data_IF_448646982650
#
_entry.id   IF_448646982650
#
_cell.length_a   1.000
_cell.length_b   1.000
_cell.length_c   1.000
_cell.angle_alpha   90.00
_cell.angle_beta   90.00
_cell.angle_gamma   90.00
#
_symmetry.space_group_name_H-M   'P 1'
#
loop_
_entity.id
_entity.type
_entity.pdbx_description
1 polymer ?
#
# COMPACT_ATOMS: atom_id res chain seq x y z
N UNK A 1 -39.79 31.87 42.69
CA UNK A 1 -38.88 31.09 41.24
C UNK A 1 -38.16 29.86 41.53
N UNK A 2 -38.55 28.21 41.38
CA UNK A 2 -38.04 27.48 42.11
C UNK A 2 -36.76 27.36 41.51
N UNK A 3 -35.54 26.44 42.59
CA UNK A 3 -34.18 26.69 42.47
C UNK A 3 -34.22 25.07 41.43
N UNK A 4 -35.37 24.20 41.46
CA UNK A 4 -35.21 23.30 40.22
C UNK A 4 -35.17 23.96 38.82
N UNK A 5 -35.70 24.88 38.34
CA UNK A 5 -35.80 25.81 37.23
C UNK A 5 -34.22 25.58 36.01
N UNK A 6 -33.64 26.11 37.25
CA UNK A 6 -31.79 26.89 36.84
C UNK A 6 -31.18 25.20 36.81
N UNK A 7 -31.59 24.56 37.17
CA UNK A 7 -30.71 23.17 37.57
C UNK A 7 -30.60 22.69 36.61
N UNK A 8 -32.15 22.49 35.86
CA UNK A 8 -32.46 21.59 34.29
C UNK A 8 -32.18 22.71 33.16
N UNK A 9 -31.98 23.50 33.04
CA UNK A 9 -31.26 24.60 32.12
C UNK A 9 -29.77 24.56 32.38
N UNK A 10 -28.80 23.83 33.78
CA UNK A 10 -27.35 23.99 33.23
C UNK A 10 -26.85 22.69 32.53
N UNK A 11 -27.84 21.53 33.29
CA UNK A 11 -27.34 20.08 32.88
C UNK A 11 -27.45 19.76 31.32
N UNK A 12 -28.51 20.55 30.46
CA UNK A 12 -28.83 20.37 29.26
C UNK A 12 -27.51 20.86 28.34
N UNK A 13 -26.90 22.23 28.65
CA UNK A 13 -25.37 22.48 28.21
C UNK A 13 -24.28 21.85 28.55
N UNK A 14 -24.61 21.51 29.66
CA UNK A 14 -22.86 20.48 29.69
C UNK A 14 -23.48 18.83 28.90
N UNK A 15 -24.48 18.40 28.87
CA UNK A 15 -24.73 17.31 27.71
C UNK A 15 -24.60 17.28 26.55
N UNK A 16 -24.69 18.78 25.76
CA UNK A 16 -24.14 19.04 24.46
C UNK A 16 -22.98 18.95 24.05
N UNK A 17 -22.15 19.16 25.18
CA UNK A 17 -20.73 19.24 24.89
C UNK A 17 -19.81 18.22 25.17
N UNK A 18 -20.50 17.29 25.37
CA UNK A 18 -20.09 15.59 25.67
C UNK A 18 -20.35 14.99 24.43
N UNK A 19 -20.62 15.21 23.31
CA UNK A 19 -20.75 14.51 21.74
C UNK A 19 -19.53 14.96 21.32
N UNK A 20 -18.38 15.02 21.76
CA UNK A 20 -17.21 15.12 21.46
C UNK A 20 -17.29 13.45 20.72
N UNK A 21 -17.65 14.00 19.16
CA UNK A 21 -17.30 13.06 18.03
C UNK A 21 -15.63 12.72 18.37
N UNK A 22 -16.00 11.30 18.36
CA UNK A 22 -14.70 10.90 18.20
C UNK A 22 -14.31 10.31 16.71
N UNK A 23 -13.78 11.59 16.51
CA UNK A 23 -13.75 12.23 14.95
C UNK A 23 -12.34 10.91 14.75
N UNK A 24 -12.80 9.99 13.80
CA UNK A 24 -11.68 8.93 12.79
C UNK A 24 -10.96 10.00 12.49
N UNK A 25 -9.89 10.23 13.11
CA UNK A 25 -8.82 10.63 13.01
C UNK A 25 -8.13 10.63 11.09
N UNK A 26 -8.03 11.97 10.40
CA UNK A 26 -8.52 11.83 9.10
C UNK A 26 -6.67 12.09 8.56
N UNK A 27 -6.69 10.49 7.93
CA UNK A 27 -4.78 10.57 7.60
C UNK A 27 -5.00 11.19 6.41
N UNK A 28 -4.30 12.35 6.23
CA UNK A 28 -3.75 13.32 5.07
C UNK A 28 -2.45 13.26 4.85
N UNK A 29 -1.96 13.96 3.73
CA UNK A 29 -0.56 14.12 3.28
C UNK A 29 -0.16 14.64 3.99
N UNK A 30 1.35 14.20 4.12
CA UNK A 30 2.70 15.21 5.01
C UNK A 30 3.06 15.95 3.52
N UNK A 31 2.28 17.09 3.31
CA UNK A 31 3.01 17.80 2.12
C UNK A 31 4.41 18.68 2.50
N UNK A 32 5.30 18.18 3.68
CA UNK A 32 6.23 19.02 3.70
C UNK A 32 7.36 17.61 3.67
N UNK A 33 6.83 16.39 3.73
CA UNK A 33 8.09 15.20 3.06
C UNK A 33 8.90 15.91 2.34
N UNK A 34 9.95 15.82 1.87
CA UNK A 34 10.58 15.94 1.29
C UNK A 34 12.37 14.83 1.05
N UNK A 35 12.51 14.23 0.18
CA UNK A 35 13.30 13.27 -0.04
C UNK A 35 14.55 13.76 -1.15
N UNK A 36 15.69 14.36 -0.76
CA UNK A 36 16.78 14.80 -1.94
C UNK A 36 17.01 13.83 -2.59
N UNK A 37 17.04 13.80 -4.02
CA UNK A 37 17.32 13.23 -5.33
C UNK A 37 18.83 14.26 -5.74
N UNK A 38 20.13 13.19 -5.57
CA UNK A 38 21.44 14.21 -6.02
C UNK A 38 21.32 13.73 -7.30
N UNK A 39 20.90 12.84 -7.85
CA UNK A 39 20.66 12.50 -9.46
C UNK A 39 19.94 11.94 -10.05
N UNK A 40 18.94 12.89 -10.73
CA UNK A 40 17.58 11.68 -11.23
C UNK A 40 17.81 11.26 -12.02
N UNK A 41 17.31 9.91 -12.29
CA UNK A 41 17.11 9.07 -13.55
C UNK A 41 17.25 9.43 -14.86
N UNK A 42 16.28 10.92 -15.03
CA UNK A 42 15.59 11.54 -16.13
C UNK A 42 15.79 13.14 -15.87
N UNK A 43 16.15 13.27 -17.21
CA UNK A 43 15.61 14.76 -16.88
C UNK A 43 14.56 14.94 -16.55
N UNK A 44 13.93 16.63 -15.38
CA UNK A 44 12.76 16.29 -14.69
C UNK A 44 11.61 16.81 -16.11
N UNK A 45 10.81 15.75 -15.74
CA UNK A 45 9.74 15.57 -16.95
C UNK A 45 9.76 14.94 -18.05
N UNK A 46 10.83 14.34 -18.27
CA UNK A 46 11.32 13.52 -19.92
C UNK A 46 11.29 12.27 -19.44
N UNK A 47 11.30 11.81 -18.35
CA UNK A 47 11.55 10.44 -18.19
C UNK A 47 10.08 9.74 -18.40
N UNK A 48 9.96 8.03 -18.18
CA UNK A 48 8.73 7.58 -18.21
C UNK A 48 7.34 7.75 -17.97
N UNK A 49 6.47 7.46 -18.37
CA UNK A 49 5.07 7.56 -18.26
C UNK A 49 4.42 6.43 -16.95
N UNK A 50 4.35 7.29 -15.99
CA UNK A 50 3.88 6.53 -14.65
C UNK A 50 2.50 6.53 -14.77
N UNK A 51 1.42 5.96 -14.98
CA UNK A 51 -0.01 5.76 -14.95
C UNK A 51 -0.74 5.50 -13.24
N UNK A 52 -1.05 6.15 -12.56
CA UNK A 52 -1.46 5.98 -11.09
C UNK A 52 -3.13 5.62 -10.88
N UNK A 53 -3.27 4.55 -10.88
CA UNK A 53 -4.98 3.97 -10.60
C UNK A 53 -5.65 4.74 -9.75
N UNK A 54 -6.51 5.93 -10.43
CA UNK A 54 -7.91 6.09 -9.17
C UNK A 54 -9.59 5.97 -9.47
N UNK A 55 -9.49 5.21 -10.62
CA UNK A 55 -10.65 4.58 -10.74
C UNK A 55 -11.55 3.80 -10.41
N UNK A 56 -10.78 2.46 -9.12
CA UNK A 56 -11.11 1.75 -8.07
C UNK A 56 -11.30 1.68 -7.02
N UNK A 57 -11.48 2.96 -6.85
CA UNK A 57 -12.26 3.29 -4.93
C UNK A 57 -11.23 3.43 -4.34
N UNK A 58 -9.58 3.51 -4.90
CA UNK A 58 -8.28 3.47 -4.28
C UNK A 58 -8.61 4.88 -3.07
N UNK A 59 -8.67 4.59 -1.94
CA UNK A 59 -8.51 5.91 -1.04
C UNK A 59 -7.25 6.52 -1.11
N UNK A 60 -6.03 6.01 -1.52
CA UNK A 60 -4.83 6.57 -1.80
C UNK A 60 -5.06 7.34 -3.39
N UNK A 61 -4.42 8.56 -3.32
CA UNK A 61 -4.55 9.15 -4.75
C UNK A 61 -3.46 10.13 -4.61
N UNK A 62 -3.10 10.60 -5.67
CA UNK A 62 -2.24 11.74 -6.23
C UNK A 62 -1.91 12.85 -5.45
N UNK A 63 -3.08 13.22 -4.97
CA UNK A 63 -3.37 14.64 -4.68
C UNK A 63 -4.12 14.41 -3.21
N UNK A 64 -3.78 13.30 -2.34
CA UNK A 64 -3.97 12.96 -1.20
C UNK A 64 -2.97 11.98 -0.82
N UNK A 65 -2.93 10.95 0.13
CA UNK A 65 -2.07 10.45 0.70
C UNK A 65 -0.47 9.75 -0.25
N UNK A 66 -0.66 9.66 -1.49
CA UNK A 66 0.22 9.64 -2.43
C UNK A 66 1.02 10.57 -2.69
N UNK A 67 0.53 11.65 -1.97
CA UNK A 67 1.47 12.96 -2.90
C UNK A 67 2.50 12.98 -2.66
N UNK A 68 2.99 12.43 -1.74
CA UNK A 68 4.53 12.17 -1.94
C UNK A 68 5.40 11.24 -2.37
N UNK A 69 4.54 10.18 -2.51
CA UNK A 69 5.03 9.40 -3.89
C UNK A 69 5.09 10.11 -5.28
N UNK A 70 4.06 10.83 -5.66
CA UNK A 70 4.23 11.66 -6.53
C UNK A 70 5.31 12.50 -6.76
N UNK A 71 5.53 12.94 -5.68
CA UNK A 71 6.59 14.44 -5.68
C UNK A 71 8.19 13.89 -5.88
N UNK A 72 8.32 12.30 -4.85
CA UNK A 72 9.22 11.85 -5.29
C UNK A 72 10.18 10.99 -6.87
N UNK A 73 8.42 10.54 -7.29
CA UNK A 73 9.38 9.86 -8.53
C UNK A 73 9.19 11.52 -9.76
N UNK A 74 8.33 12.65 -9.13
CA UNK A 74 9.04 13.73 -10.48
C UNK A 74 9.72 14.53 -10.51
N UNK A 75 10.79 14.23 -9.18
CA UNK A 75 11.83 14.96 -8.44
C UNK A 75 12.87 13.75 -9.27
N UNK A 76 12.84 13.02 -9.30
CA UNK A 76 13.47 11.74 -10.13
C UNK A 76 13.28 11.70 -11.53
N UNK A 77 12.53 12.79 -12.17
CA UNK A 77 12.26 13.37 -13.47
C UNK A 77 11.50 11.82 -13.98
N UNK A 78 10.48 11.24 -13.75
CA UNK A 78 8.99 10.79 -13.96
C UNK A 78 8.10 11.81 -14.32
N UNK A 79 7.60 11.18 -15.73
CA UNK A 79 6.00 11.65 -15.53
C UNK A 79 5.11 11.01 -14.92
N UNK A 80 4.25 11.63 -13.93
CA UNK A 80 3.23 10.40 -13.49
C UNK A 80 1.51 11.58 -13.71
N UNK A 81 1.09 10.47 -14.09
CA UNK A 81 -0.52 10.95 -14.02
C UNK A 81 -1.62 10.04 -13.20
N UNK A 82 -2.71 10.59 -12.58
CA UNK A 82 -3.59 9.72 -12.07
C UNK A 82 -4.43 9.23 -13.60
N UNK A 83 -5.33 8.51 -13.66
CA UNK A 83 -6.42 7.97 -14.15
C UNK A 83 -7.40 7.44 -13.74
N UNK A 84 -8.81 8.17 -13.98
CA UNK A 84 -10.12 7.74 -13.54
C UNK A 84 -10.70 6.78 -14.55
N UNK A 85 -9.83 6.30 -15.53
CA UNK A 85 -10.48 5.74 -17.03
C UNK A 85 -10.22 3.85 -16.13
N UNK A 86 -11.67 2.72 -16.92
CA UNK A 86 -10.89 1.74 -16.88
C UNK A 86 -9.69 1.35 -17.44
N UNK A 87 -9.01 0.11 -17.14
CA UNK A 87 -7.84 -0.47 -17.91
C UNK A 87 -8.56 -0.39 -19.11
N UNK A 88 -8.03 -0.11 -20.24
CA UNK A 88 -8.00 -0.34 -21.62
C UNK A 88 -5.83 -0.76 -22.61
N UNK A 89 -6.62 -1.81 -23.31
CA UNK A 89 -5.29 -1.62 -24.30
C UNK A 89 -5.13 -0.20 -24.79
N UNK A 90 -5.70 0.65 -25.12
CA UNK A 90 -5.67 2.42 -25.47
C UNK A 90 -5.06 2.76 -24.98
N UNK A 91 -5.28 3.08 -23.07
CA UNK A 91 -5.28 3.80 -22.32
C UNK A 91 -3.70 3.25 -21.37
N UNK A 92 -3.53 2.01 -21.96
CA UNK A 92 -1.89 1.01 -21.67
C UNK A 92 -0.79 1.74 -23.02
N UNK A 93 -1.08 2.04 -24.07
CA UNK A 93 -0.59 1.86 -25.48
C UNK A 93 0.80 3.18 -24.97
N UNK A 94 0.55 4.35 -23.92
CA UNK A 94 1.81 5.51 -23.95
C UNK A 94 2.09 4.80 -21.91
N UNK A 95 1.36 4.07 -21.69
CA UNK A 95 2.26 4.07 -20.40
C UNK A 95 3.58 2.95 -20.08
N UNK A 96 4.49 3.36 -19.19
CA UNK A 96 5.47 2.61 -19.45
C UNK A 96 4.95 1.57 -18.10
N UNK A 97 4.91 1.67 -16.64
CA UNK A 97 4.55 1.80 -15.62
C UNK A 97 3.31 2.08 -15.27
N UNK A 98 2.13 0.79 -14.55
CA UNK A 98 1.25 1.37 -14.17
C UNK A 98 0.99 0.92 -12.76
N UNK A 99 0.42 1.64 -11.62
CA UNK A 99 0.64 1.90 -10.40
C UNK A 99 -0.83 1.72 -9.81
N UNK A 100 -0.95 0.51 -9.30
CA UNK A 100 -2.70 0.48 -8.03
C UNK A 100 -2.25 0.33 -6.77
N UNK A 101 -2.87 1.07 -6.14
CA UNK A 101 -2.73 1.01 -4.70
C UNK A 101 -3.78 0.75 -3.87
N UNK A 102 -4.37 -0.05 -3.14
CA UNK A 102 -5.09 -0.46 -2.43
C UNK A 102 -6.88 0.05 -3.21
N UNK A 103 -6.52 -0.84 -4.47
CA UNK A 103 -7.60 -0.62 -4.81
C UNK A 103 -9.06 -1.64 -4.02
N UNK A 104 -10.34 -1.07 -3.96
CA UNK A 104 -11.21 -1.88 -3.04
C UNK A 104 -12.81 -2.15 -4.14
N UNK A 105 -13.08 -2.85 -4.01
CA UNK A 105 -14.54 -2.89 -5.11
C UNK A 105 -14.98 -2.46 -4.89
N UNK A 106 -15.58 -2.23 -3.42
CA UNK A 106 -16.44 -0.83 -2.90
C UNK A 106 -16.02 -0.33 -1.53
N UNK A 107 -16.23 1.73 -1.36
CA UNK A 107 -15.96 2.00 -0.26
C UNK A 107 -16.84 1.61 1.07
N UNK A 108 -17.84 0.96 1.07
CA UNK A 108 -18.71 0.53 2.81
C UNK A 108 -18.68 -0.44 2.52
N UNK A 109 -19.06 -1.43 1.43
CA UNK A 109 -19.67 -3.37 1.42
C UNK A 109 -18.54 -3.93 1.24
N UNK A 110 -17.95 -4.11 2.57
CA UNK A 110 -16.48 -4.75 2.90
C UNK A 110 -17.03 -6.12 3.33
N UNK A 111 -18.65 -6.48 2.93
CA UNK A 111 -18.70 -8.24 3.16
C UNK A 111 -18.42 -9.25 2.52
N UNK A 112 -18.31 -10.38 3.15
CA UNK A 112 -17.67 -11.18 2.10
C UNK A 112 -18.88 -12.45 1.41
N UNK A 113 -18.42 -12.97 0.41
CA UNK A 113 -17.07 -12.64 -0.09
C UNK A 113 -17.00 -11.87 -0.61
N UNK A 114 -15.76 -11.37 -0.65
CA UNK A 114 -14.95 -10.21 -1.23
C UNK A 114 -14.87 -10.21 -2.89
N UNK A 115 -14.95 -9.30 -3.25
CA UNK A 115 -14.68 -8.83 -4.87
C UNK A 115 -14.00 -8.31 -5.48
N UNK A 116 -13.85 -8.98 -6.54
CA UNK A 116 -12.42 -8.12 -7.45
C UNK A 116 -12.89 -6.86 -7.60
N UNK A 117 -12.20 -5.58 -7.71
CA UNK A 117 -11.96 -4.47 -8.30
C UNK A 117 -11.67 -4.08 -9.64
N UNK A 118 -11.20 -4.82 -9.84
CA UNK A 118 -10.90 -5.30 -11.45
C UNK A 118 -12.15 -6.20 -11.92
N UNK A 119 -12.54 -5.61 -13.41
CA UNK A 119 -13.41 -6.57 -14.13
C UNK A 119 -12.67 -7.62 -14.88
N UNK A 120 -12.93 -8.68 -15.71
CA UNK A 120 -12.36 -9.41 -16.46
C UNK A 120 -11.68 -8.96 -17.34
N UNK A 121 -12.12 -7.87 -17.96
CA UNK A 121 -11.29 -7.55 -19.45
C UNK A 121 -10.19 -6.72 -18.63
N UNK A 122 -10.42 -5.78 -17.74
CA UNK A 122 -9.11 -5.23 -17.54
C UNK A 122 -8.41 -5.57 -16.59
N UNK A 123 -8.45 -6.98 -16.17
CA UNK A 123 -7.27 -8.18 -15.67
C UNK A 123 -6.35 -8.80 -16.95
N UNK A 124 -7.70 -8.68 -17.88
CA UNK A 124 -6.89 -9.47 -19.21
C UNK A 124 -6.28 -8.47 -19.99
N UNK A 125 -6.69 -7.13 -20.36
CA UNK A 125 -5.96 -6.27 -20.47
C UNK A 125 -4.92 -5.75 -19.97
N UNK A 126 -4.28 -5.62 -18.77
CA UNK A 126 -3.12 -5.29 -17.83
C UNK A 126 -2.41 -6.68 -17.76
N UNK A 127 -2.79 -7.41 -17.88
CA UNK A 127 -1.82 -9.02 -18.01
C UNK A 127 -1.30 -9.00 -19.13
N UNK A 128 -2.09 -9.11 -20.42
CA UNK A 128 -1.57 -9.12 -21.50
C UNK A 128 -0.46 -8.08 -21.93
N UNK A 129 -0.73 -6.57 -21.70
CA UNK A 129 -0.12 -5.60 -21.64
C UNK A 129 1.49 -5.96 -20.72
N UNK A 130 1.58 -6.29 -19.90
CA UNK A 130 2.62 -6.49 -18.68
C UNK A 130 3.15 -7.43 -19.32
N UNK A 131 2.60 -8.72 -19.92
CA UNK A 131 3.29 -10.50 -20.52
C UNK A 131 3.69 -9.39 -22.23
N UNK A 132 3.83 -8.20 -22.17
CA UNK A 132 4.65 -7.86 -23.90
C UNK A 132 5.37 -6.35 -23.53
N UNK A 133 5.76 -6.57 -22.26
CA UNK A 133 6.58 -5.48 -22.07
C UNK A 133 6.33 -4.66 -21.05
N UNK A 134 4.93 -4.10 -20.38
CA UNK A 134 4.78 -3.27 -19.29
C UNK A 134 4.93 -3.83 -18.25
N UNK A 135 5.10 -2.92 -17.19
CA UNK A 135 5.56 -2.59 -15.85
C UNK A 135 4.22 -2.56 -14.60
N UNK A 136 3.93 -3.72 -14.04
CA UNK A 136 2.85 -3.25 -13.23
C UNK A 136 3.76 -2.76 -11.39
N UNK A 137 3.52 -1.91 -10.47
CA UNK A 137 3.64 -1.53 -9.17
C UNK A 137 2.15 -1.71 -8.68
N UNK A 138 1.98 -3.58 -7.94
CA UNK A 138 0.73 -3.55 -6.91
C UNK A 138 1.39 -3.41 -6.25
N UNK A 139 0.54 -2.73 -5.06
CA UNK A 139 0.21 -2.62 -4.06
C UNK A 139 -0.75 -2.54 -3.53
N UNK A 140 -0.97 -3.66 -2.32
CA UNK A 140 -2.39 -3.73 -1.55
C UNK A 140 -2.54 -3.84 -0.10
N UNK A 141 -3.30 -3.71 0.54
CA UNK A 141 -3.29 -3.86 1.92
C UNK A 141 -4.21 -5.35 2.40
N UNK A 142 -4.11 -5.28 4.16
CA UNK A 142 -5.08 -6.08 4.35
C UNK A 142 -6.97 -5.78 4.38
N UNK A 143 -7.64 -6.63 4.58
CA UNK A 143 -8.90 -7.01 4.08
C UNK A 143 -9.82 -5.14 3.94
N UNK A 144 -10.51 -5.05 3.19
CA UNK A 144 -10.85 -5.58 1.90
C UNK A 144 -10.28 -5.67 0.76
N UNK A 145 -8.83 -4.65 0.74
CA UNK A 145 -7.90 -4.51 -0.30
C UNK A 145 -7.60 -6.08 -1.13
N UNK A 146 -7.27 -6.74 0.01
CA UNK A 146 -6.32 -8.14 -0.44
C UNK A 146 -7.28 -8.68 -1.38
N UNK A 147 -8.62 -9.07 -0.95
CA UNK A 147 -9.56 -9.28 -1.75
C UNK A 147 -10.09 -8.95 -3.17
N UNK A 148 -9.86 -7.83 -2.97
CA UNK A 148 -10.06 -6.41 -4.18
C UNK A 148 -9.55 -6.60 -5.42
N UNK A 149 -7.94 -7.36 -5.00
CA UNK A 149 -6.81 -6.96 -6.07
C UNK A 149 -6.55 -8.68 -5.68
N UNK A 150 -7.51 -10.13 -5.48
CA UNK A 150 -7.35 -11.32 -5.58
C UNK A 150 -7.06 -11.79 -6.76
N UNK A 151 -7.79 -11.38 -7.64
CA UNK A 151 -8.16 -12.45 -9.04
C UNK A 151 -6.94 -11.40 -10.11
N UNK A 152 -6.74 -10.31 -9.87
CA UNK A 152 -5.75 -9.73 -10.71
C UNK A 152 -4.76 -9.99 -10.33
N UNK A 153 -3.79 -10.46 -8.80
CA UNK A 153 -2.79 -11.26 -8.77
C UNK A 153 -2.30 -12.67 -8.99
N UNK A 154 -3.62 -13.47 -9.08
CA UNK A 154 -3.81 -14.72 -9.34
C UNK A 154 -3.31 -14.76 -10.90
N UNK A 155 -3.80 -14.02 -11.32
CA UNK A 155 -3.35 -13.82 -12.87
C UNK A 155 -2.03 -13.86 -13.17
N UNK A 156 -1.24 -13.15 -12.24
CA UNK A 156 0.36 -13.43 -12.13
C UNK A 156 0.84 -14.36 -11.34
N UNK A 157 0.12 -15.56 -10.96
CA UNK A 157 0.45 -16.50 -9.56
C UNK A 157 0.72 -16.19 -8.57
N UNK A 158 0.22 -14.86 -8.29
CA UNK A 158 0.36 -14.15 -7.21
C UNK A 158 -1.09 -14.34 -6.21
N UNK A 159 -0.73 -15.09 -5.15
CA UNK A 159 -1.88 -15.70 -4.15
C UNK A 159 -2.16 -14.28 -2.86
N UNK A 160 -2.67 -13.42 -3.36
CA UNK A 160 -3.07 -12.31 -2.19
C UNK A 160 -4.07 -13.15 -0.78
N UNK A 161 -3.61 -13.20 0.47
CA UNK A 161 -4.45 -13.31 1.09
C UNK A 161 -5.09 -12.23 1.44
N UNK A 162 -6.48 -12.43 2.34
CA UNK A 162 -7.43 -11.23 2.44
C UNK A 162 -7.91 -11.02 4.23
N UNK A 163 -6.65 -11.14 4.30
CA UNK A 163 -6.50 -10.98 6.03
C UNK A 163 -5.16 -9.36 6.37
N UNK A 164 -5.25 -9.83 7.77
CA UNK A 164 -4.33 -9.11 8.22
C UNK A 164 -3.25 -9.46 8.78
N UNK A 165 -1.76 -8.73 8.38
CA UNK A 165 -0.97 -9.67 8.78
C UNK A 165 -0.14 -8.78 10.61
N UNK A 166 -0.17 -9.50 11.22
CA UNK A 166 0.11 -8.94 12.56
C UNK A 166 1.74 -9.73 13.26
N UNK A 167 2.19 -8.57 13.89
CA UNK A 167 3.51 -9.08 14.44
C UNK A 167 3.19 -10.02 16.23
N UNK A 168 3.61 -11.50 16.34
CA UNK A 168 3.30 -11.97 17.28
C UNK A 168 3.99 -10.86 18.83
N UNK A 169 4.56 -10.64 18.71
CA UNK A 169 5.61 -9.63 19.57
C UNK A 169 4.75 -8.20 20.17
N UNK A 170 3.87 -7.55 19.19
CA UNK A 170 3.29 -6.57 18.89
C UNK A 170 4.28 -5.29 18.34
N UNK A 171 5.57 -5.99 18.24
CA UNK A 171 6.56 -5.11 17.67
C UNK A 171 6.22 -3.68 16.37
N UNK A 172 7.02 -2.20 16.27
CA UNK A 172 6.77 -2.32 15.19
C UNK A 172 7.25 -3.35 13.28
N UNK A 173 6.74 -3.02 12.52
CA UNK A 173 6.84 -3.88 11.50
C UNK A 173 7.78 -3.56 10.73
N UNK A 174 9.21 -3.68 11.44
CA UNK A 174 10.89 -3.68 10.60
C UNK A 174 11.39 -4.74 9.96
N UNK A 175 11.03 -4.93 8.74
CA UNK A 175 11.88 -5.52 8.16
C UNK A 175 13.55 -5.41 7.79
N UNK A 176 14.19 -6.04 7.80
CA UNK A 176 16.08 -6.03 7.78
C UNK A 176 16.59 -7.15 7.38
N UNK A 177 17.30 -6.52 6.78
CA UNK A 177 18.51 -7.71 6.36
C UNK A 177 19.19 -8.66 7.80
N UNK A 178 19.77 -7.77 9.02
CA UNK A 178 20.32 -8.52 10.29
C UNK A 178 19.40 -9.33 10.90
N UNK A 179 18.07 -9.07 10.67
CA UNK A 179 16.95 -9.72 10.93
C UNK A 179 16.57 -11.02 9.84
N UNK A 180 17.13 -11.20 8.65
CA UNK A 180 17.22 -11.76 7.53
C UNK A 180 15.51 -12.23 7.37
N UNK A 181 14.54 -10.56 7.19
CA UNK A 181 13.30 -10.66 7.22
C UNK A 181 13.29 -9.31 6.15
N UNK A 182 14.04 -8.89 5.62
CA UNK A 182 14.33 -8.35 4.18
C UNK A 182 15.70 -9.03 3.56
N UNK A 183 15.14 -9.33 2.43
CA UNK A 183 16.47 -10.52 1.60
C UNK A 183 17.32 -9.73 0.44
N UNK A 184 18.40 -9.97 0.46
CA UNK A 184 19.77 -9.41 -0.57
C UNK A 184 18.41 -9.54 -2.27
N UNK A 185 18.91 -8.91 -2.74
CA UNK A 185 17.99 -9.01 -4.05
C UNK A 185 18.42 -7.53 -4.91
N UNK A 186 18.60 -7.48 -6.12
CA UNK A 186 18.62 -5.98 -6.68
C UNK A 186 18.23 -5.33 -6.51
N UNK A 187 17.01 -4.93 -6.09
CA UNK A 187 16.15 -4.00 -5.76
C UNK A 187 16.26 -3.09 -3.70
N UNK A 188 17.07 -4.58 -3.34
CA UNK A 188 17.78 -4.03 -1.66
C UNK A 188 18.92 -3.87 -1.96
N UNK A 189 20.06 -4.14 -3.10
CA UNK A 189 21.26 -4.24 -3.37
C UNK A 189 21.97 -2.95 -4.61
N UNK A 190 20.69 -2.42 -4.97
CA UNK A 190 20.88 -1.18 -5.87
C UNK A 190 22.36 -0.58 -5.56
N UNK A 191 23.37 -0.29 -6.64
CA UNK A 191 24.32 0.56 -6.64
C UNK A 191 24.27 1.83 -6.06
N UNK A 192 24.58 2.27 -5.08
CA UNK A 192 24.68 3.31 -3.93
C UNK A 192 23.62 3.85 -3.82
N UNK A 193 22.75 3.09 -3.70
CA UNK A 193 21.05 3.22 -3.10
C UNK A 193 20.71 1.86 -2.42
N UNK A 194 21.53 1.47 -0.97
CA UNK A 194 21.51 -0.06 -0.39
C UNK A 194 20.14 0.64 0.37
N UNK A 195 19.81 -0.88 0.84
CA UNK A 195 18.30 -0.65 1.41
C UNK A 195 18.70 -2.14 2.57
N UNK A 196 18.75 -1.58 3.85
CA UNK A 196 19.41 -2.17 5.17
C UNK A 196 17.62 -2.76 5.39
N UNK A 197 17.04 -2.18 5.96
CA UNK A 197 15.88 -1.50 6.38
C UNK A 197 14.72 -0.87 5.65
N UNK A 198 13.51 -1.61 5.88
CA UNK A 198 12.16 -0.80 6.12
C UNK A 198 11.51 -1.24 6.91
N UNK A 199 10.07 -0.47 6.71
CA UNK A 199 8.98 -0.37 7.75
C UNK A 199 7.79 -0.34 6.86
N UNK A 200 6.83 -1.16 7.80
CA UNK A 200 5.51 -1.19 7.13
C UNK A 200 4.86 -0.74 8.65
N UNK A 201 3.07 -0.82 8.51
CA UNK A 201 2.58 -0.69 9.22
C UNK A 201 0.94 -2.25 9.19
N UNK A 202 1.24 -3.34 9.41
CA UNK A 202 0.16 -4.48 9.09
C UNK A 202 -0.73 -4.22 8.24
N UNK A 203 -0.56 -5.09 7.14
CA UNK A 203 -0.99 -5.03 6.37
C UNK A 203 -1.81 -6.55 5.59
N UNK A 204 -1.24 -7.15 4.47
CA UNK A 204 -1.51 -8.73 4.94
C UNK A 204 -0.38 -9.17 3.83
N UNK A 205 -0.30 -10.16 3.41
CA UNK A 205 0.70 -11.23 2.98
C UNK A 205 0.13 -11.80 1.68
N UNK A 206 1.30 -12.27 1.04
CA UNK A 206 0.68 -13.37 -0.23
C UNK A 206 1.73 -14.29 -0.51
N UNK A 207 1.54 -15.15 -1.03
CA UNK A 207 2.07 -16.58 -2.05
C UNK A 207 2.35 -16.26 -2.91
N UNK A 208 4.31 -15.96 -3.01
CA UNK A 208 4.62 -15.89 -4.46
C UNK A 208 4.80 -16.73 -4.86
N UNK A 209 4.32 -16.54 -6.57
CA UNK A 209 4.82 -17.54 -7.32
C UNK A 209 6.60 -18.28 -7.29
N UNK A 210 6.66 -19.21 -7.31
CA UNK A 210 8.57 -19.81 -7.24
C UNK A 210 9.90 -19.46 -7.77
N UNK A 211 9.00 -18.70 -9.11
CA UNK A 211 9.88 -17.45 -9.96
C UNK A 211 10.16 -16.31 -9.16
N UNK A 212 9.78 -15.93 -8.52
CA UNK A 212 9.44 -14.86 -7.69
C UNK A 212 10.12 -14.31 -6.78
N UNK A 213 11.55 -12.94 -7.09
CA UNK A 213 12.20 -12.89 -6.23
C UNK A 213 11.37 -12.26 -5.07
N UNK A 214 11.66 -12.78 -3.52
CA UNK A 214 11.50 -12.01 -2.65
C UNK A 214 12.10 -10.86 -1.66
N UNK A 215 11.36 -9.37 -1.50
CA UNK A 215 11.79 -8.71 -0.85
C UNK A 215 11.78 -8.82 0.64
N UNK A 216 10.55 -9.29 0.69
CA UNK A 216 10.40 -8.81 2.88
C UNK A 216 9.78 -10.16 2.80
N UNK A 217 9.97 -10.78 3.94
CA UNK A 217 9.51 -11.93 4.32
C UNK A 217 8.76 -11.77 5.96
N UNK A 218 7.46 -12.35 6.17
CA UNK A 218 6.89 -12.41 7.18
C UNK A 218 7.29 -13.35 8.06
N UNK A 219 6.91 -14.69 8.10
CA UNK A 219 7.52 -15.88 8.71
C UNK A 219 7.07 -16.44 9.95
N UNK A 220 7.96 -16.95 10.62
CA UNK A 220 7.22 -17.39 11.91
C UNK A 220 6.93 -16.37 12.84
N UNK A 221 7.24 -15.14 12.74
CA UNK A 221 7.12 -13.85 14.10
C UNK A 221 5.78 -13.41 13.62
N UNK A 222 5.58 -13.98 12.69
CA UNK A 222 3.84 -13.19 11.73
C UNK A 222 3.05 -14.34 12.43
N UNK A 223 1.41 -13.61 12.52
CA UNK A 223 0.46 -14.24 12.02
C UNK A 223 -0.82 -13.58 11.36
N UNK A 224 -1.26 -14.72 10.26
CA UNK A 224 -2.47 -13.96 8.89
C UNK A 224 -3.70 -13.97 9.73
N UNK A 225 -4.23 -13.06 10.49
CA UNK A 225 -5.66 -13.22 10.77
C UNK A 225 -6.37 -12.95 9.98
N UNK A 226 -8.07 -13.84 9.80
CA UNK A 226 -8.69 -13.93 8.54
C UNK A 226 -10.34 -13.56 9.13
N UNK A 227 -10.41 -12.45 9.16
CA UNK A 227 -11.93 -12.00 10.37
C UNK A 227 -12.52 -12.19 8.70
N UNK A 228 -13.91 -12.82 9.75
CA UNK A 228 -15.11 -13.63 8.72
C UNK A 228 -16.49 -12.58 8.87
N UNK A 229 -16.49 -10.87 9.86
CA UNK A 229 -17.30 -10.25 9.53
C UNK A 229 -16.45 -9.02 9.05
N UNK A 230 -16.66 -7.72 8.84
CA UNK A 230 -16.15 -6.37 8.66
C UNK A 230 -15.98 -5.60 9.87
N UNK A 231 -16.99 -6.03 11.03
CA UNK A 231 -17.24 -5.72 12.17
C UNK A 231 -16.48 -6.12 13.09
N UNK A 232 -15.18 -7.46 13.32
CA UNK A 232 -14.11 -7.15 13.76
C UNK A 232 -13.22 -7.14 13.20
N UNK A 233 -13.23 -5.71 12.51
CA UNK A 233 -12.05 -4.99 12.09
C UNK A 233 -12.22 -4.11 12.09
N UNK A 234 -13.76 -3.47 13.02
CA UNK A 234 -13.70 -2.24 13.51
C UNK A 234 -13.54 -2.03 14.97
N UNK A 235 -12.52 -3.36 15.66
CA UNK A 235 -12.17 -3.50 17.08
C UNK A 235 -10.44 -3.87 17.01
N UNK A 236 -9.94 -3.72 18.16
CA UNK A 236 -8.90 -4.77 18.69
C UNK A 236 -9.83 -6.01 17.99
N UNK A 237 -8.57 -6.91 16.92
CA UNK A 237 -8.97 -8.12 16.65
C UNK A 237 -8.72 -8.84 18.36
N UNK A 238 -9.67 -9.85 18.26
CA UNK A 238 -10.03 -10.78 19.17
C UNK A 238 -9.55 -12.07 19.16
N UNK A 239 -8.76 -12.72 19.78
CA UNK A 239 -8.33 -13.92 20.19
C UNK A 239 -8.76 -15.46 19.09
N UNK A 240 -10.69 -14.76 18.67
CA UNK A 240 -11.24 -15.97 18.45
C UNK A 240 -11.32 -15.55 17.02
N UNK A 241 -10.18 -14.86 16.26
CA UNK A 241 -10.32 -14.78 14.76
C UNK A 241 -9.11 -15.81 14.74
N UNK A 242 -9.56 -16.67 13.22
CA UNK A 242 -8.95 -17.75 12.65
C UNK A 242 -7.75 -17.13 12.28
N UNK A 243 -6.43 -17.39 12.11
CA UNK A 243 -5.24 -17.23 11.91
C UNK A 243 -4.40 -18.19 11.61
N UNK A 244 -3.09 -18.29 10.45
CA UNK A 244 -2.28 -18.88 9.93
C UNK A 244 -0.97 -18.48 10.14
N UNK A 245 -0.11 -19.26 10.37
CA UNK A 245 1.43 -18.54 10.64
C UNK A 245 1.80 -17.84 9.35
N UNK A 246 2.63 -17.05 9.70
CA UNK A 246 3.35 -15.96 8.26
C UNK A 246 4.45 -16.88 7.79
N UNK A 247 4.45 -18.21 7.94
CA UNK A 247 5.73 -18.88 7.35
C UNK A 247 5.26 -19.44 5.76
N UNK A 248 6.29 -19.15 4.85
CA UNK A 248 5.40 -19.36 3.17
C UNK A 248 5.10 -18.12 2.75
N UNK A 249 4.56 -16.77 4.04
CA UNK A 249 4.13 -16.01 3.41
C UNK A 249 5.30 -14.53 3.59
N UNK A 250 5.03 -13.97 2.27
CA UNK A 250 5.73 -12.59 2.17
C UNK A 250 4.97 -11.22 2.12
N UNK A 251 5.73 -10.36 2.61
CA UNK A 251 5.21 -9.04 2.27
C UNK A 251 5.54 -8.08 1.15
N UNK A 252 6.62 -8.41 0.35
CA UNK A 252 6.98 -7.78 -0.64
C UNK A 252 7.72 -8.72 -1.81
N UNK A 253 7.30 -8.61 -3.10
CA UNK A 253 8.43 -9.65 -3.95
C UNK A 253 7.96 -8.60 -5.30
N UNK A 254 9.37 -9.18 -6.46
CA UNK A 254 9.24 -8.74 -7.64
C UNK A 254 9.15 -10.25 -8.54
N UNK A 255 9.05 -9.97 -9.65
CA UNK A 255 8.90 -11.13 -10.92
C UNK A 255 9.29 -10.87 -12.26
N UNK A 256 9.26 -11.20 -13.47
CA UNK A 256 9.13 -11.16 -14.43
C UNK A 256 8.02 -11.86 -14.72
N UNK A 257 7.02 -11.13 -16.09
CA UNK A 257 5.61 -11.69 -16.36
C UNK A 257 5.81 -11.54 -17.72
N UNK A 258 6.02 -13.04 -18.88
CA UNK A 258 6.16 -12.38 -20.46
C UNK A 258 8.09 -11.71 -20.35
N UNK A 259 7.45 -10.62 -20.93
CA UNK A 259 8.76 -9.48 -21.30
C UNK A 259 8.37 -8.33 -20.10
N UNK A 260 7.46 -8.35 -19.57
CA UNK A 260 7.19 -7.63 -18.68
C UNK A 260 7.76 -7.55 -17.17
N UNK A 261 7.59 -6.87 -16.08
CA UNK A 261 7.59 -6.61 -15.00
C UNK A 261 6.49 -5.87 -13.76
N UNK A 262 6.98 -6.98 -12.59
CA UNK A 262 6.15 -6.39 -11.53
C UNK A 262 6.60 -6.43 -10.21
N UNK A 263 6.33 -5.53 -9.55
CA UNK A 263 6.25 -4.96 -8.25
C UNK A 263 4.99 -5.56 -7.49
N UNK A 264 5.27 -5.94 -6.42
CA UNK A 264 4.07 -6.75 -5.27
C UNK A 264 4.38 -6.23 -4.44
N UNK A 265 3.58 -5.40 -3.59
CA UNK A 265 3.51 -5.30 -1.87
C UNK A 265 2.48 -5.43 -1.15
N UNK A 266 2.64 -5.80 -0.02
CA UNK A 266 0.88 -6.44 0.69
C UNK A 266 0.94 -5.46 1.69
N UNK A 267 1.30 -3.60 1.73
CA UNK A 267 1.15 -2.93 2.64
C UNK A 267 1.14 -1.43 2.11
N UNK A 268 0.31 -0.89 1.67
CA UNK A 268 0.21 0.84 1.21
C UNK A 268 0.96 1.69 1.90
N UNK A 269 1.27 1.84 3.22
CA UNK A 269 1.73 2.64 3.71
C UNK A 269 3.24 3.01 3.57
N UNK A 270 4.06 2.05 3.38
CA UNK A 270 5.47 2.27 3.21
C UNK A 270 5.72 3.03 2.04
N UNK A 271 4.85 3.04 0.99
CA UNK A 271 5.37 4.40 -0.34
C UNK A 271 4.44 5.66 -0.02
N UNK A 272 3.53 6.02 0.98
CA UNK A 272 3.14 7.09 1.29
C UNK A 272 3.83 8.59 2.38
N UNK A 273 3.37 9.21 2.28
CA UNK A 273 3.41 9.91 3.51
C UNK A 273 2.42 10.72 4.38
N UNK A 274 2.41 10.21 5.27
CA UNK A 274 0.78 10.56 5.57
C UNK A 274 0.77 11.20 7.60
N UNK A 275 -0.02 12.02 8.04
CA UNK A 275 0.06 12.23 9.17
C UNK A 275 -1.27 11.93 9.15
N UNK A 276 -1.57 11.06 10.90
CA UNK A 276 -2.65 10.56 11.57
C UNK A 276 -2.77 11.46 12.68
N UNK A 277 -4.04 11.68 13.13
CA UNK A 277 -4.07 12.37 14.58
C UNK A 277 -4.93 13.79 14.23
N UNK A 278 -4.07 14.71 15.50
CA UNK A 278 -4.37 16.06 15.82
C UNK A 278 -2.84 16.08 15.10
N UNK A 279 -2.38 16.36 13.65
CA UNK A 279 -1.38 16.20 12.90
C UNK A 279 0.35 16.51 13.70
N UNK A 280 0.31 15.09 14.33
CA UNK A 280 1.39 14.46 14.71
C UNK A 280 2.02 12.88 14.51
N UNK A 281 1.19 11.89 14.40
CA UNK A 281 1.90 10.95 14.08
C UNK A 281 2.09 10.93 12.76
N UNK A 282 3.58 10.30 12.29
CA UNK A 282 3.99 10.24 10.79
C UNK A 282 3.61 8.34 10.82
N UNK A 283 2.87 8.20 9.54
CA UNK A 283 3.39 6.92 8.65
C UNK A 283 3.61 6.99 7.10
N UNK A 284 4.37 5.92 6.82
CA UNK A 284 4.88 6.38 5.51
C UNK A 284 6.50 6.55 5.33
N UNK A 285 6.94 7.07 4.25
CA UNK A 285 8.50 7.48 4.36
C UNK A 285 9.16 8.48 5.13
N UNK A 286 7.72 9.51 6.05
CA UNK A 286 8.09 10.34 6.92
C UNK A 286 8.56 10.31 8.29
N UNK A 287 8.46 8.59 8.29
CA UNK A 287 8.58 7.90 9.72
C UNK A 287 10.03 7.40 9.80
N UNK A 288 10.13 7.92 11.35
CA UNK A 288 11.84 7.68 11.58
C UNK A 288 12.39 6.42 11.15
N UNK A 289 11.44 5.39 11.70
CA UNK A 289 11.79 3.79 11.44
C UNK A 289 11.55 3.12 10.01
N UNK A 290 11.36 4.16 9.03
CA UNK A 290 11.14 4.15 7.62
C UNK A 290 11.82 5.00 6.71
N UNK A 291 13.18 5.66 7.18
CA UNK A 291 14.30 6.16 6.42
C UNK A 291 15.07 6.02 5.45
N UNK A 292 14.88 4.36 5.03
CA UNK A 292 15.22 3.75 3.82
C UNK A 292 13.74 3.72 3.13
N UNK A 293 12.42 3.07 3.39
CA UNK A 293 11.43 3.21 1.86
C UNK A 293 11.41 3.94 0.68
N UNK A 294 11.90 5.46 1.03
CA UNK A 294 12.00 6.02 -0.25
C UNK A 294 13.35 5.27 -1.46
N UNK A 295 13.97 4.67 -0.36
CA UNK A 295 15.17 4.35 -1.22
C UNK A 295 14.94 3.14 -2.50
N UNK A 296 14.09 2.45 -1.52
CA UNK A 296 12.84 0.95 -1.87
C UNK A 296 12.34 1.54 -2.74
N UNK A 297 11.46 2.67 -2.62
CA UNK A 297 10.48 3.05 -3.84
C UNK A 297 11.37 3.10 -4.96
N UNK A 298 12.03 3.95 -5.01
CA UNK A 298 13.22 4.30 -5.94
C UNK A 298 13.96 3.41 -7.08
N UNK A 299 14.54 2.17 -6.21
CA UNK A 299 14.73 0.91 -6.70
C UNK A 299 14.14 0.08 -7.55
N UNK A 300 12.87 0.29 -6.65
CA UNK A 300 11.72 -0.37 -7.47
C UNK A 300 10.87 0.09 -8.60
N UNK A 301 10.88 1.38 -8.66
CA UNK A 301 10.57 2.16 -9.43
C UNK A 301 11.84 1.92 -10.98
N UNK A 302 12.90 2.40 -11.06
CA UNK A 302 14.16 1.91 -11.48
C UNK A 302 14.37 0.58 -12.25
N UNK A 303 14.27 -0.63 -11.11
CA UNK A 303 13.99 -1.82 -11.46
C UNK A 303 12.66 -2.07 -13.28
N UNK A 304 11.11 -1.68 -12.54
CA UNK A 304 10.18 -1.89 -13.44
C UNK A 304 10.35 -1.02 -14.57
N UNK A 305 11.08 0.18 -14.45
CA UNK A 305 11.47 0.99 -15.75
C UNK A 305 13.25 0.57 -16.90
N UNK A 306 13.92 -0.31 -16.19
CA UNK A 306 14.88 -1.15 -16.45
C UNK A 306 16.24 -0.12 -16.09
N UNK A 307 15.73 0.73 -15.51
CA UNK A 307 17.74 1.62 -15.02
C UNK A 307 17.94 1.74 -13.59
N UNK A 308 17.93 0.44 -13.16
CA UNK A 308 18.10 -0.13 -11.80
C UNK A 308 19.88 -0.58 -11.96
#
# INVERSE_FOLDING_TARGET
MSVCTIMCRLVILVALFAWLSIGRAQQVADRNFDYPIAAPVYEIGRGALILFDEAHNNASTLRGTYAAFAKLLASDGYSILPTLDKITPELLKTTKIYVTVNAMYATEDWNLPGRSAFSMDEILALSSWVANGGSLFLVTDHMPCGASVHELGKSFGINVLNGFALRKDGQPEVFAKRRKTLLDNEITNAVGNNVDSIMCWGGTGFIAPSHAHIISTLGEDYNIYFPHDVSQIKRLIADTIPYVSGVGVVNGAYLKFGRGKIVVFADGAPFSAQLQGIKSEKRGMNHTGARQNAKLLLNSIHWLDGKL
#
